data_IF_963115982165
#
_entry.id   IF_963115982165
#
_cell.length_a   1.000
_cell.length_b   1.000
_cell.length_c   1.000
_cell.angle_alpha   90.00
_cell.angle_beta   90.00
_cell.angle_gamma   90.00
#
_symmetry.space_group_name_H-M   'P 1'
#
loop_
_entity.id
_entity.type
_entity.pdbx_description
1 polymer ?
#
# COMPACT_ATOMS: atom_id res chain seq x y z
N UNK A 1 -10.29 5.73 -9.65
CA UNK A 1 -8.71 6.02 -8.54
C UNK A 1 -8.33 4.56 -8.76
N UNK A 2 -7.22 4.84 -7.96
CA UNK A 2 -6.55 3.79 -7.36
C UNK A 2 -6.94 3.73 -5.92
N UNK A 3 -7.06 3.00 -5.59
CA UNK A 3 -7.19 2.58 -3.76
C UNK A 3 -6.51 1.65 -3.21
N UNK A 4 -6.40 1.44 -2.09
CA UNK A 4 -4.95 0.09 -1.57
C UNK A 4 -5.27 -0.62 -0.24
N UNK A 5 -7.12 -0.74 -0.85
CA UNK A 5 -7.72 -2.00 0.01
C UNK A 5 -6.56 -3.11 0.44
N UNK A 6 -6.25 -3.84 -0.79
CA UNK A 6 -6.12 -4.74 -0.78
C UNK A 6 -4.26 -5.23 -0.14
N UNK A 7 -3.85 -3.80 0.20
CA UNK A 7 -2.54 -3.40 0.91
C UNK A 7 -3.00 -4.36 2.38
N UNK A 8 -4.18 -3.58 2.58
CA UNK A 8 -4.08 -3.96 4.00
C UNK A 8 -4.29 -5.62 4.28
N UNK A 9 -5.47 -5.95 3.51
CA UNK A 9 -5.28 -7.42 3.30
C UNK A 9 -3.99 -8.61 3.12
N UNK A 10 -3.08 -8.04 2.47
CA UNK A 10 -2.00 -8.82 2.17
C UNK A 10 -1.28 -8.35 2.98
N UNK A 11 -0.97 -7.48 4.00
CA UNK A 11 -0.43 -7.02 5.09
C UNK A 11 -0.91 -7.91 6.26
N UNK A 12 -2.25 -8.68 6.31
CA UNK A 12 -2.93 -9.24 7.29
C UNK A 12 -2.35 -10.55 7.28
N UNK A 13 -2.35 -11.08 5.47
CA UNK A 13 -1.98 -12.56 5.44
C UNK A 13 -0.83 -12.56 5.23
N UNK A 14 -0.09 -11.99 5.31
CA UNK A 14 1.69 -12.08 5.78
C UNK A 14 2.12 -11.70 7.22
N UNK A 15 0.83 -11.22 7.76
CA UNK A 15 1.42 -10.85 9.38
C UNK A 15 2.23 -9.80 9.33
N UNK A 16 2.15 -9.27 8.71
CA UNK A 16 3.26 -7.24 8.71
C UNK A 16 2.27 -6.30 9.04
N UNK A 17 2.66 -5.51 10.18
CA UNK A 17 2.19 -4.76 10.84
C UNK A 17 2.55 -3.15 9.65
N UNK A 18 2.09 -2.08 10.06
CA UNK A 18 2.55 -0.90 9.78
C UNK A 18 3.81 -0.63 10.01
N UNK A 19 3.83 -0.76 11.85
CA UNK A 19 5.14 -0.57 12.42
C UNK A 19 6.58 -1.47 11.16
N UNK A 20 6.47 -2.12 11.12
CA UNK A 20 7.33 -3.18 10.53
C UNK A 20 7.55 -2.82 9.34
N UNK A 21 6.56 -1.96 8.72
CA UNK A 21 6.78 -1.40 7.23
C UNK A 21 7.79 -0.33 7.82
N UNK A 22 7.54 0.59 8.86
CA UNK A 22 8.54 1.84 9.24
C UNK A 22 9.87 1.68 9.74
N UNK A 23 9.82 0.60 9.81
CA UNK A 23 11.05 -0.01 10.96
C UNK A 23 12.22 -0.41 9.61
N UNK A 24 11.71 -1.36 9.02
CA UNK A 24 12.15 -2.27 8.09
C UNK A 24 12.25 -1.89 6.61
N UNK A 25 11.19 -1.05 6.40
CA UNK A 25 11.15 -0.78 4.89
C UNK A 25 11.42 0.81 4.48
N UNK A 26 11.31 1.80 5.71
CA UNK A 26 11.74 2.72 5.42
C UNK A 26 10.39 3.54 5.17
N UNK A 27 9.08 2.96 5.38
CA UNK A 27 7.71 3.51 5.09
C UNK A 27 7.38 4.56 5.87
N UNK A 28 7.27 6.21 5.99
CA UNK A 28 6.98 6.62 7.16
C UNK A 28 5.75 6.67 7.27
N UNK A 29 5.60 7.18 8.43
CA UNK A 29 4.03 7.87 9.05
C UNK A 29 2.96 8.78 8.09
N UNK A 30 3.71 9.40 7.31
CA UNK A 30 2.76 10.08 6.52
C UNK A 30 2.94 9.59 4.68
N UNK A 31 3.40 8.47 4.81
CA UNK A 31 3.19 7.03 3.91
C UNK A 31 1.98 6.73 3.70
N UNK A 32 1.84 6.04 5.22
CA UNK A 32 1.19 5.19 5.48
C UNK A 32 -0.24 5.85 5.43
N UNK A 33 -0.29 6.85 5.96
CA UNK A 33 -1.32 7.79 6.05
C UNK A 33 -2.12 8.31 4.97
N UNK A 34 -1.20 8.34 4.11
CA UNK A 34 -1.46 8.56 2.49
C UNK A 34 -2.38 7.24 1.79
N UNK A 35 -1.30 6.50 1.98
CA UNK A 35 -1.86 5.01 1.92
C UNK A 35 -4.02 4.90 2.62
N UNK A 36 -3.69 5.47 3.49
CA UNK A 36 -5.01 4.83 4.36
C UNK A 36 -6.37 5.83 3.60
N UNK A 37 -5.81 6.73 3.01
CA UNK A 37 -6.81 7.93 2.27
C UNK A 37 -6.85 7.51 0.94
N UNK A 38 -5.73 6.52 0.48
CA UNK A 38 -6.06 6.19 -0.91
C UNK A 38 -5.79 7.85 -1.97
N UNK A 39 -4.76 8.30 -1.42
CA UNK A 39 -4.19 9.21 -1.75
C UNK A 39 -2.62 9.23 -2.95
N UNK A 40 -1.89 9.72 -3.65
CA UNK A 40 -1.62 9.72 -4.50
C UNK A 40 0.13 9.10 -3.66
N UNK A 41 0.20 8.37 -4.52
CA UNK A 41 1.79 7.51 -4.17
C UNK A 41 2.69 7.28 -5.00
N UNK A 42 4.13 7.44 -4.82
CA UNK A 42 5.20 7.70 -5.78
C UNK A 42 5.29 6.16 -6.47
N UNK A 43 5.69 5.81 -7.50
CA UNK A 43 5.91 4.25 -7.88
C UNK A 43 6.99 3.72 -7.27
N UNK A 44 8.12 4.28 -6.68
CA UNK A 44 9.05 4.05 -6.00
C UNK A 44 8.47 3.69 -4.67
N UNK A 45 7.85 4.07 -4.14
CA UNK A 45 7.34 3.61 -2.81
C UNK A 45 6.56 2.50 -3.07
N UNK A 46 5.71 2.01 -4.03
CA UNK A 46 5.02 0.80 -4.44
C UNK A 46 5.54 -0.11 -4.69
N UNK A 47 6.93 0.09 -5.32
CA UNK A 47 8.26 -1.05 -5.37
C UNK A 47 8.58 -1.58 -4.06
N UNK A 48 8.75 -0.29 -3.16
CA UNK A 48 9.12 -0.89 -1.88
C UNK A 48 8.24 -1.85 -1.41
N UNK A 49 6.96 -1.44 -0.92
CA UNK A 49 5.59 -2.31 -0.44
C UNK A 49 5.76 -3.58 -1.02
N UNK A 50 5.62 -3.67 -2.99
CA UNK A 50 6.03 -5.11 -3.15
C UNK A 50 7.12 -6.41 -2.72
N UNK A 51 7.91 -5.32 -2.77
CA UNK A 51 9.48 -6.28 -1.96
C UNK A 51 9.23 -6.73 -0.69
N UNK A 52 9.10 -5.57 0.12
CA UNK A 52 8.69 -6.24 1.29
C UNK A 52 7.49 -7.15 1.71
N UNK A 53 6.92 -7.09 1.16
CA UNK A 53 5.56 -7.96 1.40
C UNK A 53 5.82 -9.16 0.30
N UNK A 54 6.66 -9.10 -0.38
CA UNK A 54 7.09 -9.89 -1.45
C UNK A 54 5.77 -10.38 -2.39
N UNK A 55 4.97 -9.27 -2.93
CA UNK A 55 4.37 -10.13 -3.89
C UNK A 55 4.08 -9.02 -5.05
N UNK A 56 2.62 -8.75 -5.65
CA UNK A 56 2.95 -8.12 -6.92
C UNK A 56 1.96 -6.86 -6.80
N UNK A 57 1.87 -6.02 -7.79
CA UNK A 57 1.80 -4.75 -7.48
C UNK A 57 0.03 -4.55 -7.12
N UNK A 58 -0.77 -5.98 -7.82
CA UNK A 58 -2.12 -6.16 -7.56
C UNK A 58 -2.52 -6.33 -6.73
N UNK A 59 -1.94 -7.29 -5.82
CA UNK A 59 -1.97 -6.93 -4.67
C UNK A 59 -2.22 -5.95 -3.15
N UNK A 60 -1.59 -4.85 -3.45
CA UNK A 60 -1.97 -4.08 -2.90
C UNK A 60 -2.02 -2.91 -3.55
N UNK A 61 -2.67 -3.08 -4.98
CA UNK A 61 -3.58 -1.85 -5.11
C UNK A 61 -4.25 -2.17 -6.07
N UNK A 62 -5.89 -1.23 -6.68
CA UNK A 62 -6.50 -1.80 -7.75
C UNK A 62 -6.94 -0.59 -8.08
N UNK A 63 -7.25 -0.27 -9.32
CA UNK A 63 -7.96 0.77 -9.96
C UNK A 63 -9.56 0.47 -9.85
N UNK A 64 -10.28 1.20 -9.08
CA UNK A 64 -11.88 1.37 -9.81
C UNK A 64 -12.21 2.90 -9.99
N UNK A 65 -13.48 2.69 -11.29
CA UNK A 65 -13.81 3.15 -12.21
C UNK A 65 -14.26 4.20 -10.74
N UNK A 66 -14.08 5.48 -11.26
CA UNK A 66 -14.64 7.01 -10.82
C UNK A 66 -16.43 6.96 -10.54
N UNK A 67 -17.03 7.40 -9.62
CA UNK A 67 -18.42 7.59 -9.92
C UNK A 67 -18.69 8.60 -10.35
N UNK A 68 -19.55 8.85 -11.27
CA UNK A 68 -19.03 10.07 -12.04
C UNK A 68 -20.96 10.35 -12.18
N UNK A 69 -21.37 9.69 -11.55
CA UNK A 69 -22.80 10.00 -11.28
C UNK A 69 -23.46 11.20 -10.75
#
# INVERSE_FOLDING_TARGET
MIIYTRLWQTMAERNISTYQLREKCGIDSKTIRRLRANDNIETKTLSKLCAALDCRLEDIAEYVPDDLG
#
